data_IF_752240310445
#
_entry.id   IF_752240310445
#
_cell.length_a   1.000
_cell.length_b   1.000
_cell.length_c   1.000
_cell.angle_alpha   90.00
_cell.angle_beta   90.00
_cell.angle_gamma   90.00
#
_symmetry.space_group_name_H-M   'P 1'
#
loop_
_entity.id
_entity.type
_entity.pdbx_description
1 polymer ?
#
# COMPACT_ATOMS: atom_id res chain seq x y z
N UNK A 1 -23.43 -17.91 14.39
CA UNK A 1 -22.74 -18.62 12.94
C UNK A 1 -21.58 -17.34 12.41
N UNK A 2 -20.79 -17.61 12.19
CA UNK A 2 -19.84 -16.82 11.75
C UNK A 2 -20.16 -16.30 10.29
N UNK A 3 -20.51 -14.95 10.06
CA UNK A 3 -21.07 -14.51 8.71
C UNK A 3 -19.91 -14.17 7.69
N UNK A 4 -20.04 -14.18 6.72
CA UNK A 4 -19.83 -13.61 5.41
C UNK A 4 -18.16 -13.13 5.62
N UNK A 5 -17.05 -14.05 5.85
CA UNK A 5 -15.68 -14.04 5.66
C UNK A 5 -15.34 -14.38 4.25
N UNK A 6 -14.90 -13.01 3.44
CA UNK A 6 -14.53 -13.25 2.10
C UNK A 6 -12.77 -13.36 1.89
N UNK A 7 -12.23 -14.06 1.86
CA UNK A 7 -10.72 -14.12 1.54
C UNK A 7 -10.51 -13.34 0.11
N UNK A 8 -9.33 -12.55 -0.30
CA UNK A 8 -9.32 -11.89 -1.53
C UNK A 8 -8.04 -13.17 -2.24
N UNK A 9 -8.37 -13.54 -3.01
CA UNK A 9 -7.71 -14.57 -3.97
C UNK A 9 -7.51 -14.12 -5.18
N UNK A 10 -6.23 -13.99 -5.23
CA UNK A 10 -6.03 -13.96 -7.04
C UNK A 10 -6.34 -14.72 -8.02
N UNK A 11 -6.88 -14.23 -9.36
CA UNK A 11 -7.10 -15.20 -10.61
C UNK A 11 -6.19 -16.18 -10.81
N UNK A 12 -4.81 -16.64 -10.00
CA UNK A 12 -4.27 -17.79 -10.39
C UNK A 12 -4.78 -18.67 -8.80
N UNK A 13 -5.77 -18.07 -7.95
CA UNK A 13 -6.26 -19.22 -6.98
C UNK A 13 -5.43 -19.27 -5.64
N UNK A 14 -4.25 -18.56 -5.68
CA UNK A 14 -3.44 -17.93 -4.71
C UNK A 14 -4.18 -16.58 -3.35
N UNK A 15 -3.91 -17.31 -1.72
CA UNK A 15 -4.53 -15.86 -1.33
C UNK A 15 -3.51 -14.93 -1.37
N UNK A 16 -4.36 -13.68 -1.32
CA UNK A 16 -3.07 -12.95 -0.74
C UNK A 16 -2.64 -12.15 0.14
N UNK A 17 -3.38 -12.73 1.62
CA UNK A 17 -3.14 -12.31 2.63
C UNK A 17 -4.32 -11.31 3.37
N UNK A 18 -5.17 -10.79 2.20
CA UNK A 18 -6.44 -10.09 2.88
C UNK A 18 -7.44 -11.12 3.02
N UNK A 19 -8.54 -10.55 3.58
CA UNK A 19 -9.80 -10.71 3.98
C UNK A 19 -11.14 -9.52 4.01
N UNK A 20 -11.69 -9.60 3.63
CA UNK A 20 -13.31 -9.12 4.34
C UNK A 20 -13.64 -9.56 5.21
N UNK A 21 -14.73 -8.99 6.48
CA UNK A 21 -15.67 -9.47 7.05
C UNK A 21 -16.42 -9.03 7.32
N UNK A 22 -17.37 -9.41 6.81
CA UNK A 22 -18.98 -8.75 7.53
C UNK A 22 -19.40 -9.22 8.67
N UNK A 23 -19.58 -8.14 9.80
CA UNK A 23 -20.59 -8.05 10.68
C UNK A 23 -22.27 -8.04 10.95
N UNK A 24 -22.71 -8.27 11.59
CA UNK A 24 -24.07 -8.36 11.61
C UNK A 24 -24.43 -6.81 11.99
N UNK A 25 -23.29 -6.10 13.17
CA UNK A 25 -23.43 -4.81 13.83
C UNK A 25 -21.70 -4.41 13.92
N UNK A 26 -22.37 -2.68 14.07
CA UNK A 26 -21.05 -2.36 14.29
C UNK A 26 -20.42 -2.37 15.52
N UNK A 27 -21.23 -2.77 16.27
CA UNK A 27 -20.21 -2.93 17.84
C UNK A 27 -19.27 -4.16 17.51
N UNK A 28 -20.01 -5.34 16.91
CA UNK A 28 -19.15 -6.59 16.45
C UNK A 28 -17.94 -5.90 15.87
N UNK A 29 -17.72 -5.24 14.76
CA UNK A 29 -16.86 -4.75 14.01
C UNK A 29 -16.13 -3.92 14.77
N UNK A 30 -16.61 -3.00 15.28
CA UNK A 30 -16.13 -2.07 16.56
C UNK A 30 -14.63 -2.73 17.48
N UNK A 31 -15.35 -4.21 18.45
CA UNK A 31 -14.68 -4.98 19.09
C UNK A 31 -13.25 -5.67 17.68
N UNK A 32 -13.78 -6.42 16.94
CA UNK A 32 -12.63 -7.03 16.32
C UNK A 32 -11.49 -5.76 15.66
N UNK A 33 -12.17 -4.58 15.48
CA UNK A 33 -10.87 -3.39 15.20
C UNK A 33 -9.77 -3.19 16.37
N UNK A 34 -10.51 -3.54 17.83
CA UNK A 34 -9.18 -3.57 18.86
C UNK A 34 -8.59 -5.08 19.01
N UNK A 35 -8.27 -5.82 17.77
CA UNK A 35 -7.54 -6.45 17.37
C UNK A 35 -6.64 -6.17 16.41
N UNK A 36 -6.23 -5.02 15.98
CA UNK A 36 -5.29 -4.70 15.17
C UNK A 36 -4.01 -5.19 16.03
N UNK A 37 -3.27 -4.96 14.94
CA UNK A 37 -1.95 -5.43 15.37
C UNK A 37 -1.63 -6.37 16.15
N UNK A 38 -2.38 -7.29 16.59
CA UNK A 38 -2.67 -8.96 17.82
C UNK A 38 -1.70 -10.05 16.59
N UNK A 39 -1.02 -10.93 17.11
CA UNK A 39 -0.41 -11.80 16.29
C UNK A 39 -1.53 -13.54 15.80
N UNK A 40 -1.65 -13.78 15.12
CA UNK A 40 -2.08 -15.26 14.46
C UNK A 40 -0.73 -16.14 14.34
N UNK A 41 -0.61 -16.72 15.22
CA UNK A 41 1.00 -17.57 14.77
C UNK A 41 1.46 -16.80 15.14
N UNK A 42 3.15 -16.60 13.93
CA UNK A 42 4.07 -15.81 13.75
C UNK A 42 3.92 -14.51 12.66
N UNK A 43 2.39 -14.22 12.58
CA UNK A 43 2.40 -13.16 11.97
C UNK A 43 1.29 -12.19 12.50
N UNK A 44 1.70 -10.43 12.60
CA UNK A 44 0.95 -9.85 13.55
C UNK A 44 -0.65 -9.38 12.11
N UNK A 45 -1.94 -9.32 12.78
CA UNK A 45 -2.50 -9.10 11.43
C UNK A 45 -2.81 -7.68 11.51
N UNK A 46 -3.48 -6.60 10.46
CA UNK A 46 -3.76 -5.47 10.49
C UNK A 46 -5.44 -5.27 10.01
N UNK A 47 -5.82 -4.12 10.66
CA UNK A 47 -7.38 -4.97 10.77
C UNK A 47 -7.80 -3.20 10.10
N UNK A 48 -8.72 -2.77 9.21
CA UNK A 48 -9.29 -1.41 9.13
C UNK A 48 -10.44 -1.63 9.24
N UNK A 49 -11.74 -0.56 9.13
CA UNK A 49 -12.83 -0.15 8.49
C UNK A 49 -12.75 -0.30 7.36
N UNK A 50 -13.49 -0.76 6.50
CA UNK A 50 -14.28 -0.93 5.12
C UNK A 50 -15.48 -0.70 4.87
N UNK A 51 -15.82 -0.49 3.66
CA UNK A 51 -16.79 -0.09 3.25
C UNK A 51 -17.51 -1.26 2.10
N UNK A 52 -19.03 -1.46 2.11
CA UNK A 52 -19.28 -2.14 0.82
C UNK A 52 -18.89 -2.05 -0.35
N UNK A 53 -18.91 -0.51 -0.64
CA UNK A 53 -18.55 -0.18 -1.89
C UNK A 53 -16.73 -1.01 -2.53
N UNK A 54 -15.66 -0.82 -1.12
CA UNK A 54 -14.62 -0.80 -1.21
C UNK A 54 -14.61 -2.55 -1.95
N UNK A 55 -15.12 -2.91 -1.09
CA UNK A 55 -15.34 -4.60 -0.65
C UNK A 55 -15.53 -5.40 -2.20
N UNK A 56 -16.70 -4.65 -2.88
CA UNK A 56 -17.26 -4.79 -4.45
C UNK A 56 -16.26 -4.35 -5.29
N UNK A 57 -15.05 -2.97 -5.41
CA UNK A 57 -14.13 -2.85 -5.88
C UNK A 57 -13.45 -3.70 -6.31
N UNK A 58 -13.19 -4.79 -5.06
CA UNK A 58 -11.96 -5.49 -4.85
C UNK A 58 -12.19 -6.96 -5.71
N UNK A 59 -13.59 -7.22 -4.84
CA UNK A 59 -14.25 -8.02 -5.77
C UNK A 59 -13.73 -8.46 -7.31
N UNK A 60 -14.76 -7.06 -8.07
CA UNK A 60 -14.91 -6.78 -9.04
C UNK A 60 -13.24 -6.96 -9.84
N UNK A 61 -12.42 -6.82 -9.17
CA UNK A 61 -10.68 -6.80 -9.67
C UNK A 61 -10.65 -8.27 -10.06
N UNK A 62 -11.09 -8.94 -8.86
CA UNK A 62 -10.52 -10.47 -8.99
C UNK A 62 -11.05 -11.18 -9.79
N UNK A 63 -12.69 -10.75 -10.83
CA UNK A 63 -13.19 -11.71 -11.27
C UNK A 63 -13.03 -11.03 -13.19
N UNK A 64 -13.11 -9.83 -13.20
CA UNK A 64 -12.90 -9.10 -14.79
C UNK A 64 -11.33 -9.12 -15.56
N UNK A 65 -11.49 -10.25 -16.54
CA UNK A 65 -10.29 -10.71 -17.58
C UNK A 65 -9.44 -9.31 -18.16
N UNK A 66 -9.92 -7.96 -17.02
CA UNK A 66 -9.44 -6.92 -18.38
C UNK A 66 -7.71 -6.49 -17.47
N UNK A 67 -6.82 -6.70 -18.26
CA UNK A 67 -5.38 -6.40 -17.70
C UNK A 67 -4.97 -5.80 -16.66
N UNK A 68 -4.44 -6.79 -15.74
CA UNK A 68 -3.42 -6.47 -14.99
C UNK A 68 -2.75 -6.10 -13.54
N UNK A 69 -3.83 -5.43 -13.46
CA UNK A 69 -3.24 -3.81 -12.39
C UNK A 69 -3.08 -4.94 -11.04
N UNK A 70 -3.21 -5.88 -10.39
CA UNK A 70 -3.34 -6.53 -9.04
C UNK A 70 -2.27 -7.55 -8.94
N UNK A 71 -1.83 -8.04 -10.35
CA UNK A 71 -0.21 -8.95 -10.22
C UNK A 71 0.86 -8.83 -10.31
N UNK A 72 0.65 -7.18 -10.63
CA UNK A 72 2.31 -6.63 -11.36
C UNK A 72 2.77 -6.18 -10.50
N UNK A 73 4.14 -6.14 -10.17
CA UNK A 73 5.09 -5.59 -9.09
C UNK A 73 5.68 -4.22 -9.82
N UNK A 74 4.81 -3.73 -9.69
CA UNK A 74 4.61 -2.44 -10.30
C UNK A 74 4.44 -0.67 -9.44
N UNK A 75 4.78 -1.04 -8.18
CA UNK A 75 4.64 -0.73 -7.02
C UNK A 75 5.83 -0.42 -5.80
N UNK A 76 6.51 0.80 -6.02
CA UNK A 76 8.07 0.98 -5.40
C UNK A 76 7.18 1.48 -4.03
N UNK A 77 7.76 1.18 -2.78
CA UNK A 77 7.62 1.52 -1.39
C UNK A 77 8.97 2.49 -1.02
N UNK A 78 8.54 3.54 -0.65
CA UNK A 78 9.98 4.34 0.26
C UNK A 78 9.80 3.95 1.57
N UNK A 79 10.79 4.06 2.41
CA UNK A 79 10.36 4.16 3.74
C UNK A 79 12.03 4.78 4.53
N UNK A 80 11.65 5.71 5.61
CA UNK A 80 12.31 6.49 6.58
C UNK A 80 12.89 8.08 5.39
N UNK A 81 11.55 8.12 4.88
CA UNK A 81 11.47 9.54 4.54
C UNK A 81 11.59 10.72 5.73
N UNK A 82 12.06 11.91 5.27
CA UNK A 82 12.10 13.20 6.17
C UNK A 82 10.75 13.07 6.71
N UNK A 83 10.86 13.84 7.73
CA UNK A 83 9.61 14.24 8.51
C UNK A 83 8.88 15.57 7.38
N UNK A 84 9.41 16.58 6.74
CA UNK A 84 9.42 17.22 5.92
C UNK A 84 9.06 16.93 4.37
N UNK A 85 9.23 15.79 3.88
CA UNK A 85 8.96 15.10 2.65
C UNK A 85 7.87 15.61 1.63
N UNK A 86 7.58 16.07 0.85
CA UNK A 86 6.30 16.31 0.34
C UNK A 86 6.64 15.56 -1.33
N UNK A 87 5.62 15.31 -2.01
CA UNK A 87 5.38 14.67 -3.09
C UNK A 87 6.57 15.01 -4.56
N UNK A 88 6.92 16.36 -4.30
CA UNK A 88 7.88 16.86 -4.85
C UNK A 88 9.15 16.45 -4.83
N UNK A 89 9.64 16.04 -3.19
CA UNK A 89 11.05 15.34 -2.94
C UNK A 89 11.01 14.37 -3.54
N UNK A 90 9.66 13.33 -3.53
CA UNK A 90 9.76 11.87 -3.86
C UNK A 90 10.44 11.47 -5.34
N UNK A 91 9.80 12.68 -6.26
CA UNK A 91 9.30 13.10 -7.79
C UNK A 91 11.12 13.19 -8.24
N UNK A 92 11.74 14.05 -7.08
CA UNK A 92 13.21 14.63 -7.28
C UNK A 92 14.08 13.59 -7.06
N UNK A 93 13.63 12.58 -5.50
CA UNK A 93 14.62 11.51 -5.65
C UNK A 93 14.30 10.73 -6.32
N UNK A 94 13.45 9.99 -7.10
CA UNK A 94 13.66 9.37 -7.82
C UNK A 94 14.14 9.80 -9.68
N UNK A 95 14.42 10.80 -9.32
CA UNK A 95 15.29 10.98 -10.47
C UNK A 95 14.44 10.82 -11.84
N UNK A 96 15.12 10.57 -12.94
CA UNK A 96 15.15 9.71 -14.08
C UNK A 96 13.97 8.87 -14.25
N UNK A 97 13.97 7.94 -13.13
CA UNK A 97 12.64 7.17 -12.95
C UNK A 97 11.38 7.69 -12.87
N UNK A 98 11.06 8.93 -12.66
CA UNK A 98 10.37 9.84 -12.22
C UNK A 98 9.12 9.60 -12.99
N UNK A 99 9.46 9.75 -14.31
CA UNK A 99 8.71 9.81 -15.92
C UNK A 99 8.03 8.30 -15.97
N UNK A 100 7.91 7.72 -15.32
CA UNK A 100 7.49 5.40 -15.61
C UNK A 100 6.20 6.07 -14.03
N UNK A 101 5.84 6.93 -13.32
CA UNK A 101 5.17 7.38 -12.12
C UNK A 101 3.91 7.08 -13.20
N UNK A 102 2.84 7.08 -12.52
CA UNK A 102 0.96 6.82 -13.02
C UNK A 102 0.87 8.59 -12.90
N UNK A 103 0.09 8.18 -13.29
CA UNK A 103 -0.91 9.54 -13.06
C UNK A 103 -1.33 9.67 -11.96
N UNK A 104 -1.37 10.74 -10.91
CA UNK A 104 -1.40 10.82 -9.56
C UNK A 104 -1.03 9.29 -8.46
N UNK A 105 0.07 8.88 -9.07
CA UNK A 105 0.51 7.22 -8.59
C UNK A 105 1.75 7.30 -7.34
N UNK A 106 1.82 8.44 -6.70
CA UNK A 106 2.28 9.31 -5.56
C UNK A 106 1.71 9.18 -4.19
N UNK A 107 1.75 7.96 -3.57
CA UNK A 107 0.81 8.00 -2.10
C UNK A 107 1.56 7.85 -0.93
N UNK A 108 1.35 9.36 -0.51
CA UNK A 108 2.10 9.51 0.90
C UNK A 108 0.95 9.02 1.94
N UNK A 109 2.36 8.08 3.18
CA UNK A 109 1.37 7.83 3.64
C UNK A 109 1.18 8.53 5.40
N UNK A 110 0.32 8.65 6.03
CA UNK A 110 0.10 9.83 7.12
C UNK A 110 -0.15 8.44 8.37
N UNK A 111 -0.08 9.19 10.04
CA UNK A 111 -0.60 8.35 10.93
C UNK A 111 -1.96 8.89 11.09
N UNK A 112 -2.68 8.38 12.11
CA UNK A 112 -4.21 8.46 12.63
C UNK A 112 -4.51 10.42 12.91
N UNK A 113 -2.92 10.85 13.66
CA UNK A 113 -2.80 12.40 13.46
C UNK A 113 -2.21 13.41 12.35
N UNK A 114 -2.74 12.59 11.03
CA UNK A 114 -2.19 13.48 10.00
C UNK A 114 -1.09 13.62 9.96
N UNK A 115 0.06 13.36 10.54
CA UNK A 115 1.57 13.41 10.13
C UNK A 115 1.88 11.90 9.46
N UNK A 116 3.35 12.98 8.57
CA UNK A 116 3.45 12.23 7.64
C UNK A 116 4.65 10.65 8.97
N UNK A 117 4.23 9.38 7.92
CA UNK A 117 4.60 8.32 8.59
C UNK A 117 6.16 7.81 8.19
N UNK A 118 6.70 8.45 7.37
CA UNK A 118 8.26 8.62 7.13
C UNK A 118 8.21 7.21 5.78
N UNK A 119 6.82 6.88 5.14
CA UNK A 119 6.77 6.16 4.02
C UNK A 119 5.88 6.80 2.92
N UNK A 120 6.06 5.83 1.78
CA UNK A 120 5.39 6.47 0.41
C UNK A 120 5.35 5.29 -0.57
N UNK A 121 4.29 5.04 -1.15
CA UNK A 121 3.65 4.51 -2.39
C UNK A 121 3.77 4.68 -3.16
N UNK A 122 4.69 4.49 -4.87
CA UNK A 122 4.73 4.86 -6.07
C UNK A 122 4.36 3.86 -6.65
N UNK A 123 2.85 4.49 -7.74
CA UNK A 123 2.58 3.14 -8.69
C UNK A 123 3.08 3.77 -9.64
N UNK A 124 4.28 3.00 -10.43
CA UNK A 124 4.73 2.76 -11.55
C UNK A 124 4.14 2.12 -13.09
N UNK A 125 4.58 2.42 -14.07
CA UNK A 125 3.65 2.04 -15.31
C UNK A 125 3.70 0.64 -15.88
N UNK A 126 4.95 0.21 -15.07
CA UNK A 126 5.34 -1.39 -15.47
C UNK A 126 6.36 -2.09 -14.17
N UNK A 127 6.40 -2.89 -14.35
CA UNK A 127 7.20 -3.86 -12.86
C UNK A 127 8.62 -3.48 -13.22
N UNK A 128 9.51 -3.40 -14.32
CA UNK A 128 10.83 -2.73 -15.02
C UNK A 128 10.68 -2.05 -14.27
N UNK A 129 10.28 -0.92 -14.83
CA UNK A 129 10.43 0.73 -14.12
C UNK A 129 10.24 0.44 -12.63
N UNK A 130 9.42 0.14 -12.01
CA UNK A 130 9.56 -0.18 -10.24
C UNK A 130 10.62 -1.23 -9.94
N UNK A 131 11.48 -2.04 -10.78
CA UNK A 131 12.55 -2.85 -10.20
C UNK A 131 13.65 -1.68 -10.21
N UNK A 132 13.83 -1.28 -11.92
CA UNK A 132 14.70 -0.11 -12.29
C UNK A 132 14.88 0.72 -11.18
N UNK A 133 13.81 1.38 -10.63
CA UNK A 133 13.55 2.71 -9.66
C UNK A 133 14.35 2.24 -8.26
N UNK A 134 13.78 1.16 -7.85
CA UNK A 134 14.05 0.58 -6.42
C UNK A 134 15.72 0.15 -6.51
N UNK A 135 16.64 -0.36 -7.74
CA UNK A 135 17.70 -0.56 -7.29
C UNK A 135 18.72 0.73 -7.62
N UNK A 136 18.16 1.19 -8.35
CA UNK A 136 19.02 2.83 -8.72
C UNK A 136 18.72 3.65 -7.02
N UNK A 137 17.70 3.56 -6.33
CA UNK A 137 17.13 4.46 -5.41
C UNK A 137 17.79 4.28 -3.76
N UNK A 138 17.63 2.68 -3.69
CA UNK A 138 17.97 1.93 -2.59
C UNK A 138 19.16 2.19 -2.03
N UNK A 139 19.02 3.00 -0.40
CA UNK A 139 19.96 3.46 0.55
C UNK A 139 20.69 4.48 0.11
N UNK A 140 20.39 5.33 -1.16
CA UNK A 140 20.39 6.73 -1.13
C UNK A 140 20.03 7.80 -0.25
N UNK A 141 20.64 8.84 -0.21
CA UNK A 141 20.18 9.58 0.79
C UNK A 141 18.95 10.71 -0.06
N UNK A 142 17.83 11.19 0.38
CA UNK A 142 16.63 12.25 0.35
C UNK A 142 17.36 13.45 1.28
N UNK A 143 17.99 14.48 0.58
CA UNK A 143 18.29 15.52 1.12
C UNK A 143 17.24 16.56 1.60
N UNK A 144 16.70 17.64 2.45
CA UNK A 144 16.30 18.47 2.51
C UNK A 144 16.29 19.29 3.91
N UNK A 145 16.67 20.59 3.28
CA UNK A 145 17.44 21.36 3.34
C UNK A 145 18.78 21.15 3.84
N UNK A 146 18.81 21.01 5.36
CA UNK A 146 19.99 20.46 6.57
C UNK A 146 19.61 18.86 6.87
N UNK A 147 18.70 18.23 5.94
CA UNK A 147 18.56 16.99 6.89
C UNK A 147 18.47 16.30 5.44
N UNK A 148 18.99 15.20 6.35
CA UNK A 148 19.64 13.79 5.28
C UNK A 148 19.32 12.88 5.87
N UNK A 149 18.51 11.87 5.12
CA UNK A 149 18.23 10.18 5.32
C UNK A 149 18.23 9.39 4.30
N UNK A 150 18.57 8.09 4.83
CA UNK A 150 19.22 7.23 3.97
C UNK A 150 17.53 6.91 3.57
N UNK A 151 17.47 6.11 2.33
CA UNK A 151 15.66 5.78 2.29
C UNK A 151 15.32 4.41 1.42
N UNK A 152 15.36 3.43 2.15
CA UNK A 152 15.16 2.37 2.19
C UNK A 152 13.78 1.70 0.69
N UNK A 153 14.57 1.22 -0.23
CA UNK A 153 13.11 1.49 -1.03
C UNK A 153 12.73 0.13 -1.37
N UNK A 154 11.84 -0.56 -2.13
CA UNK A 154 11.35 -2.08 -2.28
C UNK A 154 9.86 -2.24 -2.94
N UNK A 155 10.45 -2.80 -4.01
CA UNK A 155 9.45 -3.20 -5.01
C UNK A 155 7.97 -4.10 -4.52
N UNK A 156 7.01 -3.77 -4.55
CA UNK A 156 5.81 -4.41 -3.76
C UNK A 156 4.51 -4.41 -5.09
N UNK A 157 3.25 -4.99 -4.77
CA UNK A 157 2.21 -4.80 -5.27
C UNK A 157 1.63 -3.89 -5.34
N UNK A 158 0.80 -2.69 -6.06
CA UNK A 158 -0.05 -1.93 -5.66
C UNK A 158 -1.27 -2.16 -5.27
N UNK A 159 -1.07 -3.22 -4.43
CA UNK A 159 -2.97 -4.12 -3.80
C UNK A 159 -2.99 -3.58 -2.38
N UNK A 160 -1.14 -3.42 -2.04
CA UNK A 160 -1.29 -3.24 -0.57
C UNK A 160 -1.39 -1.51 -0.21
N UNK A 161 -1.96 -0.81 -0.79
CA UNK A 161 -2.27 0.58 -0.23
C UNK A 161 -3.69 0.85 -0.63
N UNK A 162 -4.48 0.10 0.19
CA UNK A 162 -5.92 0.50 0.63
C UNK A 162 -5.93 1.22 2.42
N UNK A 163 -5.26 2.20 2.85
CA UNK A 163 -5.96 2.78 3.43
C UNK A 163 -5.93 4.37 3.35
N UNK A 164 -7.52 4.48 3.13
CA UNK A 164 -8.21 5.77 2.86
C UNK A 164 -7.61 6.23 4.29
N UNK A 165 -7.19 7.86 3.66
CA UNK A 165 -7.59 9.12 4.40
C UNK A 165 -8.81 9.65 4.81
N UNK A 166 -9.11 9.87 5.86
CA UNK A 166 -9.88 10.40 6.04
C UNK A 166 -10.56 11.76 5.33
#
# INVERSE_FOLDING_TARGET
MMENVLFVTRSDGRPTGDAFVQFSDEEQGQRALSKHRQTIGNRYIELFRSTSAEVQQVVKRSTEPSAGNGTRRDCVRLRGLPYEARVEHVVEFLGEHARFIQFQGVHMVFNSQGHPSGEAFIQMNSEQAAAGAAAAAHNKFMVIGKKQRYIEVSTGYCNSVVTSQH
#
